data_IF_306746372218
#
_entry.id   IF_306746372218
#
_cell.length_a   1.000
_cell.length_b   1.000
_cell.length_c   1.000
_cell.angle_alpha   90.00
_cell.angle_beta   90.00
_cell.angle_gamma   90.00
#
_symmetry.space_group_name_H-M   'P 1'
#
loop_
_entity.id
_entity.type
_entity.pdbx_description
1 polymer ?
#
# COMPACT_ATOMS: atom_id res chain seq x y z
N UNK A 1 0.21 32.72 44.47
CA UNK A 1 1.07 32.22 45.89
C UNK A 1 -0.20 31.22 46.21
N UNK A 2 0.30 29.73 45.79
CA UNK A 2 0.00 28.76 46.50
C UNK A 2 0.79 27.76 46.30
N UNK A 3 2.05 27.46 46.84
CA UNK A 3 2.96 26.18 46.35
C UNK A 3 2.50 25.14 46.95
N UNK A 4 1.96 24.02 46.07
CA UNK A 4 2.24 22.91 46.50
C UNK A 4 2.87 21.97 46.59
N UNK A 5 4.13 21.67 47.23
CA UNK A 5 5.04 20.51 47.42
C UNK A 5 4.86 19.06 47.68
N UNK A 6 4.86 18.63 46.75
CA UNK A 6 4.51 16.98 46.68
C UNK A 6 5.68 16.11 47.33
N UNK A 7 5.36 16.01 48.86
CA UNK A 7 7.02 14.66 49.21
C UNK A 7 6.93 13.49 48.99
N UNK A 8 8.18 13.02 48.10
CA UNK A 8 8.53 11.88 47.39
C UNK A 8 8.81 10.71 48.87
N UNK A 9 8.23 10.04 49.28
CA UNK A 9 9.20 9.08 50.42
C UNK A 9 9.30 8.18 49.65
N UNK A 10 10.58 7.63 49.69
CA UNK A 10 11.48 6.85 49.31
C UNK A 10 11.36 5.46 50.77
N UNK A 11 10.91 4.70 50.17
CA UNK A 11 10.18 3.28 50.87
C UNK A 11 11.82 2.60 50.76
N UNK A 12 12.94 2.77 51.37
CA UNK A 12 13.88 1.59 50.98
C UNK A 12 13.92 0.11 51.77
N UNK A 13 13.23 -0.70 50.89
CA UNK A 13 13.24 -2.03 51.35
C UNK A 13 14.77 -2.58 51.29
N UNK A 14 15.19 -3.13 52.36
CA UNK A 14 16.77 -3.63 52.52
C UNK A 14 16.22 -5.33 52.11
N UNK A 15 17.10 -6.02 50.98
CA UNK A 15 17.19 -7.11 50.19
C UNK A 15 18.20 -7.81 51.12
N UNK A 16 18.15 -8.91 51.36
CA UNK A 16 19.68 -9.65 52.48
C UNK A 16 20.45 -10.02 51.11
N UNK A 17 21.57 -9.85 50.67
CA UNK A 17 22.93 -10.09 50.19
C UNK A 17 22.71 -12.34 50.40
N UNK A 18 22.68 -12.60 49.84
CA UNK A 18 23.18 -14.07 49.45
C UNK A 18 24.34 -13.82 49.15
N UNK A 19 25.74 -14.12 49.41
CA UNK A 19 26.64 -14.75 48.49
C UNK A 19 26.40 -15.69 47.77
N UNK A 20 26.53 -15.89 47.14
CA UNK A 20 26.81 -17.21 46.12
C UNK A 20 28.42 -17.11 45.19
N UNK A 21 28.97 -17.83 45.29
CA UNK A 21 30.21 -18.33 44.74
C UNK A 21 30.53 -17.47 43.22
N UNK A 22 31.91 -17.11 42.82
CA UNK A 22 32.17 -17.04 41.41
C UNK A 22 32.62 -18.06 41.27
N UNK A 23 32.35 -18.87 40.21
CA UNK A 23 32.82 -19.53 38.97
C UNK A 23 31.77 -20.62 38.47
N UNK A 24 30.87 -20.15 37.47
CA UNK A 24 30.52 -20.56 36.46
C UNK A 24 30.61 -19.59 35.17
N UNK A 25 30.96 -19.78 34.00
CA UNK A 25 30.93 -19.06 32.86
C UNK A 25 30.21 -19.91 32.27
N UNK A 26 29.18 -19.83 32.45
CA UNK A 26 27.52 -19.81 31.38
C UNK A 26 26.50 -19.66 31.80
N UNK A 27 26.09 -18.81 31.82
CA UNK A 27 24.61 -17.87 31.78
C UNK A 27 24.63 -16.09 31.57
N UNK A 28 25.82 -16.11 30.76
CA UNK A 28 25.38 -14.65 29.98
C UNK A 28 24.54 -15.29 28.45
N UNK A 29 23.11 -14.79 28.78
CA UNK A 29 22.16 -15.40 27.60
C UNK A 29 23.05 -13.88 26.37
N UNK A 30 23.39 -14.51 25.37
CA UNK A 30 24.11 -13.45 24.10
C UNK A 30 22.91 -11.97 23.94
N UNK A 31 23.34 -10.85 24.39
CA UNK A 31 22.99 -9.78 23.93
C UNK A 31 22.39 -10.35 22.46
N UNK A 32 21.57 -9.50 22.09
CA UNK A 32 20.91 -9.15 20.37
C UNK A 32 22.03 -9.20 19.58
N UNK A 33 22.62 -10.74 18.91
CA UNK A 33 24.19 -10.02 17.97
C UNK A 33 23.42 -9.27 16.75
N UNK A 34 24.68 -8.00 16.34
CA UNK A 34 24.15 -7.15 15.01
C UNK A 34 24.09 -8.61 14.31
N UNK A 35 23.13 -7.99 13.15
CA UNK A 35 22.93 -8.94 12.12
C UNK A 35 24.43 -9.21 11.56
N UNK A 36 24.10 -10.55 10.77
CA UNK A 36 25.63 -10.62 9.78
C UNK A 36 25.25 -10.07 8.64
N UNK A 37 25.74 -8.93 8.22
CA UNK A 37 25.83 -7.99 7.40
C UNK A 37 27.15 -9.06 6.10
N UNK A 38 26.35 -8.85 5.00
CA UNK A 38 27.55 -9.39 4.14
C UNK A 38 28.54 -8.20 4.06
N UNK A 39 29.96 -9.31 3.72
CA UNK A 39 30.93 -8.72 3.63
C UNK A 39 30.52 -7.65 1.60
N UNK A 40 29.70 -8.03 0.75
CA UNK A 40 29.33 -7.56 0.08
C UNK A 40 28.26 -6.05 0.29
N UNK A 41 27.42 -6.48 0.65
CA UNK A 41 26.72 -5.23 1.17
C UNK A 41 27.63 -4.13 1.80
N UNK A 42 28.83 -4.32 3.17
CA UNK A 42 29.58 -3.76 3.65
C UNK A 42 30.26 -3.05 2.36
N UNK A 43 30.66 -3.54 1.35
CA UNK A 43 31.65 -2.78 0.01
C UNK A 43 30.86 -1.90 -0.75
N UNK A 44 29.47 -2.68 -1.25
CA UNK A 44 28.45 -1.66 -1.44
C UNK A 44 28.41 -0.15 -0.78
N UNK A 45 28.14 -0.26 0.37
CA UNK A 45 27.96 0.95 1.27
C UNK A 45 29.42 1.89 0.77
N UNK A 46 30.32 1.54 1.12
CA UNK A 46 31.77 1.89 0.85
C UNK A 46 32.28 2.46 -0.22
N UNK A 47 31.77 1.90 -1.16
CA UNK A 47 31.51 2.52 -2.49
C UNK A 47 30.72 2.80 -2.88
N UNK A 48 29.70 3.70 -2.62
CA UNK A 48 28.50 4.66 -2.61
C UNK A 48 28.78 5.58 -1.84
N UNK A 49 29.10 5.52 -0.79
CA UNK A 49 29.68 6.09 0.50
C UNK A 49 31.02 6.30 1.15
N UNK A 50 32.10 6.64 0.54
CA UNK A 50 33.21 6.31 1.12
C UNK A 50 33.34 7.23 2.50
N UNK A 51 32.79 8.45 2.47
CA UNK A 51 33.08 9.00 3.58
C UNK A 51 31.97 8.96 4.55
N UNK A 52 30.71 7.75 4.46
CA UNK A 52 30.51 7.12 5.85
C UNK A 52 31.19 7.40 7.67
N UNK A 53 30.71 8.08 7.79
CA UNK A 53 30.89 7.30 9.54
C UNK A 53 29.79 6.90 10.33
N UNK A 54 30.17 6.65 11.81
CA UNK A 54 29.04 5.99 12.58
C UNK A 54 27.76 4.98 11.82
N UNK A 55 28.59 3.91 10.90
CA UNK A 55 27.92 3.18 10.52
C UNK A 55 26.95 2.02 11.56
N UNK A 56 25.97 2.50 11.51
CA UNK A 56 25.65 1.20 12.23
C UNK A 56 24.38 0.36 11.09
N UNK A 57 24.47 -1.10 11.19
CA UNK A 57 23.26 -2.14 10.39
C UNK A 57 22.64 -2.74 11.35
N UNK A 58 21.28 -2.70 10.44
CA UNK A 58 20.18 -3.18 10.73
C UNK A 58 19.63 -4.44 9.80
N UNK A 59 18.70 -5.15 10.14
CA UNK A 59 17.57 -5.69 8.87
C UNK A 59 16.78 -5.53 9.33
N UNK A 60 15.75 -4.83 8.04
CA UNK A 60 14.88 -4.22 8.31
C UNK A 60 14.04 -5.00 6.78
N UNK A 61 12.82 -5.43 6.62
CA UNK A 61 11.91 -6.19 5.53
C UNK A 61 12.88 -7.06 4.40
N UNK A 62 13.72 -7.59 5.20
CA UNK A 62 14.83 -8.82 4.55
C UNK A 62 15.65 -7.95 3.75
N UNK A 63 16.30 -6.49 4.18
CA UNK A 63 17.28 -5.82 3.28
C UNK A 63 17.86 -5.66 4.30
N UNK A 64 19.60 -5.25 4.19
CA UNK A 64 20.44 -4.86 5.42
C UNK A 64 20.43 -3.30 4.94
N UNK A 65 20.23 -2.82 6.10
CA UNK A 65 19.85 -1.26 6.02
C UNK A 65 21.79 -0.35 7.15
N UNK A 66 22.11 0.18 6.45
CA UNK A 66 23.50 1.43 6.82
C UNK A 66 22.55 2.15 7.38
N UNK A 67 22.86 2.42 8.77
CA UNK A 67 22.49 4.19 9.13
C UNK A 67 23.94 4.43 9.44
N UNK A 68 24.20 6.17 8.82
CA UNK A 68 25.19 6.19 9.53
C UNK A 68 24.84 7.94 8.75
N UNK A 69 26.13 8.81 8.98
CA UNK A 69 26.60 10.16 8.72
C UNK A 69 27.73 10.17 8.08
N UNK A 70 27.35 11.56 6.60
CA UNK A 70 28.33 12.11 5.96
C UNK A 70 28.57 13.49 6.90
N UNK A 71 29.90 14.22 6.17
CA UNK A 71 30.12 15.21 7.20
C UNK A 71 29.68 16.68 6.32
N UNK A 72 29.63 16.20 5.04
CA UNK A 72 29.13 16.90 4.21
C UNK A 72 27.55 17.24 4.61
N UNK A 73 26.59 16.41 4.31
CA UNK A 73 25.29 16.46 4.56
C UNK A 73 24.82 17.09 5.84
N UNK A 74 25.66 16.69 7.27
CA UNK A 74 25.62 17.23 8.58
C UNK A 74 25.70 18.95 8.50
N UNK A 75 26.85 19.45 7.51
CA UNK A 75 27.50 20.58 7.30
C UNK A 75 25.98 21.12 6.19
N UNK A 76 25.56 20.78 5.36
CA UNK A 76 23.80 21.36 5.04
C UNK A 76 22.65 20.99 5.98
N UNK A 77 22.66 20.63 7.01
CA UNK A 77 21.66 19.71 8.17
C UNK A 77 20.86 18.88 7.90
N UNK A 78 21.77 17.87 7.05
CA UNK A 78 21.14 16.55 7.14
C UNK A 78 21.70 15.70 8.66
N UNK A 79 20.80 15.10 9.11
CA UNK A 79 20.97 14.66 10.16
C UNK A 79 21.52 12.92 10.16
N UNK A 80 20.98 12.44 9.30
CA UNK A 80 20.85 11.15 9.34
C UNK A 80 20.71 10.68 7.77
N UNK A 81 21.51 9.38 7.54
CA UNK A 81 21.22 8.85 6.23
C UNK A 81 20.99 6.88 6.92
N UNK A 82 20.23 6.44 5.81
CA UNK A 82 19.39 5.27 5.96
C UNK A 82 19.61 4.62 4.71
N UNK A 83 20.93 3.67 4.20
CA UNK A 83 20.98 2.82 2.90
C UNK A 83 20.83 1.86 3.05
N UNK A 84 19.98 1.09 1.96
CA UNK A 84 18.95 0.17 1.83
C UNK A 84 19.64 -0.87 0.42
N UNK A 85 20.23 -2.40 1.19
CA UNK A 85 20.93 -3.41 0.20
C UNK A 85 20.62 -4.38 0.42
N UNK A 86 20.65 -5.47 -0.25
CA UNK A 86 20.17 -6.51 -0.57
C UNK A 86 21.47 -7.53 0.14
N UNK A 87 21.17 -8.55 0.51
CA UNK A 87 22.72 -9.46 0.79
C UNK A 87 23.56 -9.60 -0.25
N UNK A 88 23.03 -9.32 -1.13
CA UNK A 88 24.33 -9.63 -2.89
C UNK A 88 24.96 -7.94 -2.65
N UNK A 89 24.92 -7.19 -2.05
CA UNK A 89 25.10 -5.82 -2.06
C UNK A 89 24.81 -4.79 -3.10
N UNK A 90 23.68 -5.11 -3.41
CA UNK A 90 22.47 -4.49 -4.67
C UNK A 90 22.06 -3.54 -3.79
N UNK A 91 21.95 -1.66 -4.28
CA UNK A 91 21.52 -1.20 -3.13
C UNK A 91 20.33 -0.39 -3.94
N UNK A 92 19.07 -0.41 -3.00
CA UNK A 92 17.71 -0.38 -3.75
C UNK A 92 17.65 1.18 -3.26
N UNK A 93 17.74 1.74 -2.12
CA UNK A 93 17.26 3.35 -1.58
C UNK A 93 18.50 3.60 -0.53
N UNK A 94 18.31 5.07 -0.73
CA UNK A 94 18.69 5.91 0.49
C UNK A 94 18.15 6.87 0.50
N UNK A 95 17.45 6.96 1.92
CA UNK A 95 16.46 8.15 2.85
C UNK A 95 17.76 9.10 3.66
N UNK A 96 16.87 9.93 3.59
CA UNK A 96 18.03 11.63 4.55
C UNK A 96 16.88 12.24 4.35
N UNK A 97 17.01 12.54 6.02
CA UNK A 97 16.57 13.66 6.77
C UNK A 97 17.23 14.61 6.50
N UNK A 98 16.17 15.66 6.01
CA UNK A 98 16.91 17.23 5.16
C UNK A 98 16.17 18.49 6.06
N UNK A 99 16.34 19.36 6.20
CA UNK A 99 15.22 20.11 6.67
C UNK A 99 14.79 21.27 5.28
N UNK A 100 13.75 21.63 5.44
CA UNK A 100 12.36 21.95 5.00
C UNK A 100 13.36 22.87 3.93
N UNK A 101 13.96 23.52 4.34
CA UNK A 101 15.17 24.64 3.34
C UNK A 101 15.56 24.17 2.30
N UNK A 102 16.17 22.97 2.44
CA UNK A 102 16.96 21.83 1.40
C UNK A 102 15.90 21.12 0.29
N UNK A 103 15.09 21.68 0.25
CA UNK A 103 13.79 21.20 -0.55
C UNK A 103 14.31 21.78 -1.89
N UNK A 104 13.65 21.18 -3.04
CA UNK A 104 13.56 22.16 -4.26
C UNK A 104 12.79 22.82 -3.80
N UNK A 105 13.15 24.44 -4.95
CA UNK A 105 12.17 25.54 -4.99
C UNK A 105 10.82 25.29 -4.99
N UNK A 106 10.83 24.35 -6.31
CA UNK A 106 9.51 23.90 -6.73
C UNK A 106 8.96 23.51 -5.76
N UNK A 107 9.42 22.55 -4.94
CA UNK A 107 8.96 21.75 -3.85
C UNK A 107 8.13 22.73 -2.61
N UNK A 108 8.76 23.21 -2.13
CA UNK A 108 8.73 24.36 -1.40
C UNK A 108 7.79 24.99 -1.49
N UNK A 109 7.65 25.55 -3.02
CA UNK A 109 6.37 26.48 -3.91
C UNK A 109 5.25 25.96 -3.51
N UNK A 110 5.65 24.63 -4.11
CA UNK A 110 3.57 23.74 -4.22
C UNK A 110 3.56 23.58 -2.63
N UNK A 111 4.29 23.37 -1.47
CA UNK A 111 3.81 22.91 -0.09
C UNK A 111 3.65 24.36 0.46
N UNK A 112 3.90 25.45 -0.19
CA UNK A 112 3.57 26.66 1.00
C UNK A 112 2.27 27.06 0.30
N UNK A 113 1.68 26.86 -0.99
CA UNK A 113 0.55 26.84 -1.84
C UNK A 113 -0.51 25.81 -1.51
N UNK A 114 -0.07 25.08 -0.25
CA UNK A 114 -1.29 23.90 0.25
C UNK A 114 -1.99 24.41 1.24
N UNK A 115 -3.41 23.59 1.51
CA UNK A 115 -3.83 23.41 3.04
C UNK A 115 -2.76 23.47 4.27
N UNK A 116 -1.68 22.59 4.04
CA UNK A 116 -1.01 21.92 5.22
C UNK A 116 0.03 23.38 5.35
N UNK A 117 0.13 23.92 4.44
CA UNK A 117 0.98 25.19 4.87
C UNK A 117 1.00 26.29 6.13
N UNK A 118 -0.56 26.24 6.15
CA UNK A 118 -0.82 27.18 7.06
C UNK A 118 -1.74 26.38 8.80
N UNK A 119 -1.75 26.93 9.65
CA UNK A 119 -1.87 26.64 10.86
C UNK A 119 -3.32 26.26 10.92
N UNK A 120 -3.70 24.69 11.57
CA UNK A 120 -3.17 24.02 12.75
C UNK A 120 -1.99 22.88 12.14
N UNK A 121 -1.94 23.07 10.79
CA UNK A 121 -0.48 22.45 10.79
C UNK A 121 0.53 22.56 10.70
N UNK A 122 1.98 21.50 10.94
CA UNK A 122 3.21 21.99 11.31
C UNK A 122 3.98 21.22 10.34
N UNK A 123 4.72 21.63 9.64
CA UNK A 123 5.93 20.44 9.51
C UNK A 123 6.71 19.54 10.45
N UNK A 124 6.56 18.49 10.71
CA UNK A 124 7.76 17.69 11.87
C UNK A 124 8.55 17.17 11.38
N UNK A 125 8.66 16.56 9.75
CA UNK A 125 9.79 15.92 9.43
C UNK A 125 10.05 16.21 7.54
N UNK A 126 11.09 15.86 7.05
CA UNK A 126 11.47 15.72 5.62
C UNK A 126 12.52 15.11 5.30
N UNK A 127 11.71 14.27 4.36
CA UNK A 127 12.81 13.46 3.69
C UNK A 127 13.48 13.64 2.39
N UNK A 128 14.25 12.88 1.79
CA UNK A 128 14.59 12.98 0.49
C UNK A 128 14.72 11.36 0.57
N UNK A 129 14.11 10.64 -0.69
CA UNK A 129 14.43 9.27 -0.77
C UNK A 129 14.86 9.18 -2.08
N UNK A 130 16.10 8.78 -2.50
CA UNK A 130 16.61 8.23 -3.39
C UNK A 130 16.85 6.94 -3.94
N UNK A 131 16.14 6.22 -5.18
CA UNK A 131 15.70 4.87 -5.54
C UNK A 131 16.46 4.64 -7.00
N UNK A 132 16.32 3.35 -6.82
CA UNK A 132 17.28 2.44 -8.05
C UNK A 132 16.19 2.56 -9.07
N UNK A 133 16.65 3.36 -10.18
CA UNK A 133 15.82 2.77 -11.36
C UNK A 133 14.55 4.05 -11.39
N UNK A 134 14.28 4.56 -10.23
CA UNK A 134 13.02 5.70 -10.30
C UNK A 134 13.51 6.97 -9.69
N UNK A 135 12.13 8.37 -10.06
CA UNK A 135 12.94 9.51 -10.01
C UNK A 135 12.95 9.36 -8.25
N UNK A 136 13.55 10.93 -7.93
CA UNK A 136 13.51 11.07 -6.26
C UNK A 136 12.50 11.35 -6.11
N UNK A 137 12.01 11.37 -4.85
CA UNK A 137 10.95 12.04 -4.46
C UNK A 137 11.36 12.49 -2.70
N UNK A 138 10.61 13.91 -2.61
CA UNK A 138 10.68 14.17 -1.32
C UNK A 138 9.69 14.06 -0.60
N UNK A 139 9.43 13.44 0.97
CA UNK A 139 8.29 13.62 1.42
C UNK A 139 8.27 14.83 2.88
N UNK A 140 7.17 15.27 2.59
CA UNK A 140 7.41 16.38 3.73
C UNK A 140 5.83 15.74 5.01
N UNK A 141 6.28 15.65 5.79
CA UNK A 141 5.34 15.15 7.21
C UNK A 141 5.37 16.79 7.95
N UNK A 142 3.63 16.36 7.78
CA UNK A 142 2.98 17.45 8.32
C UNK A 142 2.11 16.78 9.74
N UNK A 143 2.05 17.76 11.15
CA UNK A 143 1.11 17.20 12.03
C UNK A 143 0.41 18.43 12.02
N UNK A 144 -0.81 17.78 13.09
CA UNK A 144 -1.36 18.61 13.57
C UNK A 144 -2.50 18.23 14.73
N UNK A 145 -2.38 19.33 16.19
CA UNK A 145 -3.16 18.08 17.36
C UNK A 145 -4.31 19.55 18.25
N UNK A 146 -5.04 18.51 17.72
CA UNK A 146 -6.23 19.45 18.29
C UNK A 146 -7.06 18.07 18.90
N UNK A 147 -7.81 19.16 19.82
CA UNK A 147 -8.62 18.81 21.30
C UNK A 147 -8.12 17.15 21.83
N UNK A 148 -5.87 17.00 21.65
CA UNK A 148 -5.77 16.37 22.25
C UNK A 148 -5.68 15.28 21.46
N UNK A 149 -5.94 14.86 19.53
CA UNK A 149 -5.84 14.29 19.27
C UNK A 149 -4.49 14.43 18.01
N UNK A 150 -3.86 13.88 17.56
CA UNK A 150 -2.76 14.41 16.77
C UNK A 150 -3.31 13.77 15.46
N UNK A 151 -2.96 14.44 14.41
CA UNK A 151 -3.56 13.59 13.18
C UNK A 151 -2.14 14.20 12.29
N UNK A 152 -1.51 13.29 11.45
CA UNK A 152 -0.23 12.70 10.64
C UNK A 152 -0.94 13.12 8.77
N UNK A 153 0.05 13.65 7.98
CA UNK A 153 0.08 13.48 7.14
C UNK A 153 1.01 13.38 5.97
N UNK A 154 1.11 12.55 5.51
CA UNK A 154 3.13 12.55 4.55
C UNK A 154 2.61 12.72 2.92
N UNK A 155 3.15 13.75 2.77
CA UNK A 155 3.10 14.52 2.06
C UNK A 155 4.27 14.26 0.64
N UNK A 156 4.02 13.46 -0.76
CA UNK A 156 5.17 13.04 -1.62
C UNK A 156 5.14 13.69 -2.73
N UNK A 157 6.06 14.48 -2.71
CA UNK A 157 6.47 15.53 -4.21
C UNK A 157 7.69 14.91 -4.89
N UNK A 158 7.26 14.74 -6.34
CA UNK A 158 8.57 14.67 -7.50
C UNK A 158 9.36 16.10 -7.36
N UNK A 159 10.50 16.26 -7.69
CA UNK A 159 10.95 17.25 -7.34
C UNK A 159 10.91 18.34 -8.37
N UNK A 160 10.02 18.68 -9.28
CA UNK A 160 9.21 19.44 -10.10
C UNK A 160 8.11 19.99 -9.20
N UNK A 161 7.73 19.60 -8.20
CA UNK A 161 6.84 20.30 -7.09
C UNK A 161 5.50 19.93 -7.57
N UNK A 162 5.56 18.12 -8.06
CA UNK A 162 4.12 17.89 -8.33
C UNK A 162 3.90 16.98 -7.35
N UNK A 163 2.65 16.83 -6.73
CA UNK A 163 2.24 15.88 -5.26
C UNK A 163 2.16 14.65 -5.86
N UNK A 164 2.41 13.76 -5.83
CA UNK A 164 2.43 12.44 -6.59
C UNK A 164 1.62 11.65 -5.67
N UNK A 165 1.58 11.44 -4.14
CA UNK A 165 1.16 10.71 -3.24
C UNK A 165 0.68 11.43 -2.26
N UNK A 166 -0.33 10.80 -1.22
CA UNK A 166 -0.72 11.60 0.01
C UNK A 166 -1.07 10.52 1.00
N UNK A 167 -0.84 10.43 1.87
CA UNK A 167 -0.97 9.25 2.92
C UNK A 167 -1.36 10.03 4.37
N UNK A 168 -2.74 9.90 5.07
CA UNK A 168 -3.29 10.54 5.91
C UNK A 168 -3.25 9.47 7.04
N UNK A 169 -2.84 10.21 8.61
CA UNK A 169 -2.38 9.10 9.76
C UNK A 169 -1.13 8.03 9.29
N UNK A 170 -0.42 8.23 8.75
CA UNK A 170 0.79 7.74 8.50
C UNK A 170 1.07 6.98 10.05
N UNK A 171 1.69 6.02 9.83
CA UNK A 171 2.73 5.60 11.02
C UNK A 171 3.70 6.40 11.74
N UNK A 172 3.83 6.72 12.87
CA UNK A 172 5.14 7.59 13.49
C UNK A 172 6.46 6.64 13.29
N UNK A 173 7.24 6.99 12.50
CA UNK A 173 9.16 6.34 12.44
C UNK A 173 8.64 5.59 11.19
N UNK A 174 7.30 5.57 10.02
CA UNK A 174 7.58 4.78 9.18
C UNK A 174 8.39 3.97 8.34
N UNK A 175 9.06 3.46 8.07
CA UNK A 175 9.60 2.24 7.31
C UNK A 175 9.98 2.38 6.13
N UNK A 176 10.40 3.52 4.86
CA UNK A 176 10.03 3.62 3.24
C UNK A 176 10.17 2.14 2.89
N UNK A 177 10.37 0.87 3.10
CA UNK A 177 10.96 -0.63 2.88
C UNK A 177 9.72 -0.14 1.53
N UNK A 178 8.72 -0.31 1.88
CA UNK A 178 7.54 -0.19 0.88
C UNK A 178 7.82 0.46 0.00
N UNK A 179 8.70 1.40 -0.39
CA UNK A 179 8.79 2.38 -1.91
C UNK A 179 10.43 2.24 -2.23
N UNK A 180 10.68 0.51 -1.63
CA UNK A 180 11.54 0.00 -2.43
C UNK A 180 11.23 -0.23 -3.90
N UNK A 181 11.55 0.55 -4.94
CA UNK A 181 10.75 -0.03 -6.21
C UNK A 181 11.17 -1.64 -6.98
N UNK A 182 10.27 -2.25 -7.22
CA UNK A 182 10.66 -3.29 -8.44
C UNK A 182 11.24 -2.85 -9.90
N UNK A 183 11.57 -3.82 -10.56
CA UNK A 183 12.37 -3.18 -11.97
C UNK A 183 11.31 -3.74 -12.72
N UNK A 184 10.37 -3.07 -13.45
CA UNK A 184 9.46 -3.30 -14.59
C UNK A 184 10.27 -4.43 -15.70
N UNK A 185 9.67 -5.07 -15.87
CA UNK A 185 9.96 -5.59 -17.26
C UNK A 185 10.21 -5.03 -18.79
N UNK A 186 10.92 -5.35 -19.39
CA UNK A 186 11.44 -4.85 -20.96
C UNK A 186 9.68 -3.97 -21.61
N UNK A 187 8.47 -4.80 -21.09
CA UNK A 187 7.42 -4.63 -21.74
C UNK A 187 6.53 -3.64 -21.61
N UNK A 188 6.55 -3.32 -19.96
CA UNK A 188 6.46 -2.44 -19.56
C UNK A 188 7.09 -0.98 -20.05
N UNK A 189 8.63 -1.10 -19.41
CA UNK A 189 9.22 -0.08 -20.03
C UNK A 189 8.25 0.94 -21.52
N UNK A 190 9.02 -0.22 -22.56
CA UNK A 190 8.42 0.49 -23.72
C UNK A 190 6.96 0.53 -23.87
N UNK A 191 5.87 0.26 -23.31
CA UNK A 191 4.68 0.88 -23.47
C UNK A 191 4.61 2.50 -22.65
N UNK A 192 5.38 2.40 -21.73
CA UNK A 192 5.16 3.60 -21.42
C UNK A 192 5.93 4.08 -21.93
N UNK A 193 7.43 4.25 -22.41
CA UNK A 193 7.86 4.96 -23.71
C UNK A 193 7.46 5.51 -24.98
N UNK A 194 6.58 4.47 -25.34
CA UNK A 194 5.24 4.35 -26.32
C UNK A 194 4.31 5.80 -26.12
N UNK A 195 3.82 5.78 -24.85
CA UNK A 195 2.51 6.00 -24.77
C UNK A 195 2.63 7.30 -24.20
N UNK A 196 3.85 7.26 -23.07
CA UNK A 196 3.48 8.67 -22.06
C UNK A 196 5.75 8.75 -22.27
N UNK A 197 5.80 9.28 -23.66
CA UNK A 197 7.37 9.32 -23.80
C UNK A 197 8.23 10.67 -23.06
N UNK A 198 7.77 11.71 -22.33
CA UNK A 198 8.19 12.68 -21.27
C UNK A 198 7.50 12.32 -20.05
N UNK A 199 7.25 10.76 -19.59
CA UNK A 199 6.56 10.61 -18.61
C UNK A 199 8.05 9.90 -17.58
N UNK A 200 7.94 10.53 -16.30
CA UNK A 200 9.10 10.05 -15.02
C UNK A 200 8.02 9.17 -14.45
N UNK A 201 8.98 7.70 -14.22
CA UNK A 201 8.55 6.82 -13.55
C UNK A 201 8.63 7.39 -11.45
N UNK A 202 7.91 7.27 -10.93
CA UNK A 202 8.17 7.65 -8.97
C UNK A 202 7.70 6.32 -8.50
N UNK A 203 7.22 5.26 -9.41
CA UNK A 203 7.04 3.79 -7.95
C UNK A 203 6.80 3.07 -9.22
N UNK A 204 6.92 1.53 -8.87
CA UNK A 204 6.93 0.27 -8.65
C UNK A 204 6.70 -0.31 -8.57
N UNK A 205 4.97 -1.46 -8.40
CA UNK A 205 5.53 -2.52 -7.52
C UNK A 205 4.63 -3.72 -7.89
N UNK A 206 4.71 -4.49 -7.50
CA UNK A 206 4.66 -5.60 -7.93
C UNK A 206 4.08 -7.09 -6.88
N UNK A 207 2.61 -6.57 -7.06
CA UNK A 207 1.06 -7.43 -6.35
C UNK A 207 0.25 -8.15 -7.37
N UNK A 208 0.06 -9.21 -6.14
CA UNK A 208 -0.92 -10.24 -6.80
C UNK A 208 -0.51 -10.89 -8.22
N UNK A 209 0.72 -10.70 -8.51
CA UNK A 209 0.92 -11.19 -10.09
C UNK A 209 1.00 -9.96 -10.81
N UNK A 210 0.79 -8.78 -10.50
CA UNK A 210 0.51 -7.60 -11.51
C UNK A 210 1.37 -6.65 -11.18
N UNK A 211 1.87 -5.97 -12.19
CA UNK A 211 2.90 -4.67 -11.96
C UNK A 211 1.98 -3.41 -11.75
N UNK A 212 1.98 -2.70 -10.65
CA UNK A 212 1.30 -1.13 -10.68
C UNK A 212 3.08 -0.32 -11.19
N UNK A 213 2.65 0.96 -11.96
CA UNK A 213 3.75 1.93 -12.22
C UNK A 213 2.89 3.21 -12.19
N UNK A 214 3.36 3.97 -10.92
CA UNK A 214 3.47 5.45 -10.97
C UNK A 214 4.73 6.07 -11.52
N UNK A 215 3.71 6.70 -12.70
CA UNK A 215 4.40 7.98 -13.50
C UNK A 215 4.13 9.79 -13.23
N UNK A 216 4.76 10.58 -13.64
CA UNK A 216 4.73 11.88 -13.48
C UNK A 216 4.41 12.08 -15.27
N UNK A 217 3.63 12.62 -15.85
CA UNK A 217 3.64 12.86 -17.20
C UNK A 217 3.11 14.41 -17.62
N UNK A 218 4.39 14.93 -17.63
CA UNK A 218 4.10 16.56 -17.54
C UNK A 218 4.32 16.89 -16.11
N UNK A 219 3.16 17.24 -15.78
CA UNK A 219 2.55 17.56 -14.07
C UNK A 219 1.33 16.66 -13.74
N UNK A 220 1.07 15.58 -14.29
CA UNK A 220 -0.18 15.03 -14.02
C UNK A 220 0.18 13.20 -13.63
N UNK A 221 -0.13 13.05 -12.58
CA UNK A 221 0.45 12.04 -11.68
C UNK A 221 -0.70 10.81 -12.61
N UNK A 222 -0.18 9.67 -12.51
CA UNK A 222 -0.89 8.41 -13.20
C UNK A 222 -0.30 7.46 -12.69
N UNK A 223 -1.50 6.08 -12.38
CA UNK A 223 -1.24 5.08 -12.23
C UNK A 223 -1.47 4.04 -13.28
N UNK A 224 -0.88 2.99 -14.04
CA UNK A 224 -0.45 2.04 -14.80
C UNK A 224 -0.75 0.86 -14.22
N UNK A 225 -1.53 0.03 -14.52
CA UNK A 225 -1.85 -1.32 -13.91
C UNK A 225 -1.33 -2.40 -15.36
N UNK A 226 -0.80 -3.22 -15.15
CA UNK A 226 -0.07 -4.73 -15.91
C UNK A 226 -0.01 -5.33 -15.53
N UNK A 227 -0.60 -6.74 -16.24
CA UNK A 227 -0.74 -8.39 -15.89
C UNK A 227 0.43 -8.56 -15.90
N UNK A 228 0.74 -10.09 -15.25
CA UNK A 228 1.71 -10.87 -15.39
C UNK A 228 2.33 -11.07 -16.60
N UNK A 229 1.82 -10.86 -17.55
CA UNK A 229 2.26 -11.16 -19.35
C UNK A 229 3.18 -9.59 -19.63
N UNK A 230 2.57 -8.43 -18.78
CA UNK A 230 3.34 -7.02 -19.33
C UNK A 230 2.40 -6.18 -19.74
N UNK A 231 1.07 -6.97 -19.98
CA UNK A 231 0.09 -6.64 -20.70
C UNK A 231 -1.23 -5.62 -20.14
N UNK A 232 -0.66 -4.33 -20.57
CA UNK A 232 -1.92 -3.02 -19.97
C UNK A 232 -3.17 -3.09 -19.79
N UNK A 233 -3.59 -2.93 -18.28
CA UNK A 233 -5.11 -3.37 -18.42
C UNK A 233 -5.73 -2.07 -18.14
N UNK A 234 -5.06 -0.93 -16.75
CA UNK A 234 -5.45 0.63 -17.43
C UNK A 234 -4.18 1.06 -16.78
N UNK A 235 -4.88 3.09 -16.99
CA UNK A 235 -4.60 3.93 -16.59
C UNK A 235 -5.24 4.83 -16.27
N UNK A 236 -5.02 4.96 -14.73
CA UNK A 236 -5.91 5.69 -13.82
C UNK A 236 -5.28 7.37 -13.42
N UNK A 237 -6.22 8.08 -13.24
CA UNK A 237 -5.83 9.51 -13.14
C UNK A 237 -7.13 10.15 -12.01
N UNK A 238 -5.99 10.76 -11.27
CA UNK A 238 -7.38 11.79 -10.44
C UNK A 238 -7.24 12.58 -11.22
N UNK A 239 -8.77 13.08 -11.31
CA UNK A 239 -9.28 14.79 -11.96
C UNK A 239 -9.73 15.58 -11.21
N UNK A 240 -9.98 16.83 -11.16
CA UNK A 240 -10.82 17.63 -10.77
C UNK A 240 -11.94 18.22 -11.44
N UNK A 241 -12.92 18.11 -10.57
CA UNK A 241 -14.22 18.22 -10.76
C UNK A 241 -15.13 19.26 -12.94
N UNK A 242 -13.66 19.60 -12.72
CA UNK A 242 -13.89 20.55 -13.70
C UNK A 242 -13.15 20.58 -15.18
N UNK A 243 -12.27 19.01 -14.80
CA UNK A 243 -11.89 18.45 -16.41
C UNK A 243 -13.28 17.21 -16.11
N UNK A 244 -13.67 17.03 -15.66
CA UNK A 244 -14.97 15.65 -16.42
C UNK A 244 -15.96 16.35 -17.05
N UNK A 245 -15.80 15.16 -18.24
CA UNK A 245 -16.72 15.95 -20.07
C UNK A 245 -18.16 15.79 -18.87
N UNK A 246 -18.94 17.25 -19.67
CA UNK A 246 -20.35 17.62 -19.59
C UNK A 246 -21.02 16.57 -19.56
N UNK A 247 -21.25 15.45 -20.70
CA UNK A 247 -22.38 13.95 -20.38
C UNK A 247 -22.51 13.78 -18.91
N UNK A 248 -21.09 13.32 -18.40
CA UNK A 248 -20.61 12.03 -17.94
C UNK A 248 -21.13 13.24 -16.73
N UNK A 249 -21.01 14.74 -15.82
CA UNK A 249 -21.64 15.33 -14.76
C UNK A 249 -22.98 15.34 -15.17
N UNK A 250 -23.75 15.24 -16.25
CA UNK A 250 -24.63 15.93 -16.48
C UNK A 250 -25.84 14.25 -16.09
N UNK A 251 -24.76 12.83 -16.48
CA UNK A 251 -25.62 11.55 -16.24
C UNK A 251 -25.88 11.57 -14.47
N UNK A 252 -24.15 11.87 -13.33
CA UNK A 252 -24.65 11.84 -12.27
C UNK A 252 -25.57 12.66 -12.03
N UNK A 253 -25.82 14.22 -12.38
CA UNK A 253 -26.82 14.99 -11.70
C UNK A 253 -27.77 14.23 -11.99
N UNK A 254 -28.53 13.59 -12.66
CA UNK A 254 -29.69 12.90 -12.96
C UNK A 254 -29.92 11.48 -12.59
N UNK A 255 -28.95 10.94 -11.65
CA UNK A 255 -29.13 9.69 -11.06
C UNK A 255 -29.62 10.33 -9.62
N UNK A 256 -29.66 8.89 -8.94
CA UNK A 256 -30.23 8.81 -7.58
C UNK A 256 -28.79 9.05 -6.60
N UNK A 257 -27.77 9.66 -7.30
CA UNK A 257 -26.53 9.81 -6.62
C UNK A 257 -26.40 11.37 -6.87
N UNK A 258 -27.45 12.12 -7.21
CA UNK A 258 -26.99 13.79 -7.45
C UNK A 258 -27.20 14.60 -6.26
N UNK A 259 -27.36 13.95 -4.87
CA UNK A 259 -27.02 14.50 -3.96
C UNK A 259 -26.10 14.04 -2.77
N UNK A 260 -25.44 13.18 -3.40
CA UNK A 260 -24.45 12.50 -2.61
C UNK A 260 -23.09 13.72 -2.49
N UNK A 261 -22.16 13.39 -1.86
CA UNK A 261 -20.86 14.60 -1.74
C UNK A 261 -20.11 13.55 -2.67
N UNK A 262 -19.13 13.95 -3.64
CA UNK A 262 -18.12 13.40 -4.30
C UNK A 262 -17.30 14.16 -3.36
N UNK A 263 -16.56 12.90 -2.65
CA UNK A 263 -14.84 13.12 -2.47
C UNK A 263 -14.06 12.88 -3.28
N UNK A 264 -13.90 11.60 -4.63
CA UNK A 264 -12.87 11.70 -5.33
C UNK A 264 -13.65 11.32 -6.94
N UNK A 265 -13.00 11.61 -7.72
CA UNK A 265 -13.29 11.47 -9.32
C UNK A 265 -11.84 10.93 -9.69
N UNK A 266 -11.93 9.81 -10.41
CA UNK A 266 -10.52 9.22 -11.26
C UNK A 266 -10.95 9.01 -12.75
N UNK A 267 -10.23 9.34 -13.57
CA UNK A 267 -10.49 9.29 -14.98
C UNK A 267 -9.72 7.54 -15.32
N UNK A 268 -10.64 6.78 -16.01
CA UNK A 268 -9.98 5.51 -16.38
C UNK A 268 -9.85 5.38 -17.48
N UNK A 269 -8.78 4.70 -18.41
CA UNK A 269 -8.60 4.60 -19.62
C UNK A 269 -8.02 2.87 -19.41
N UNK A 270 -8.97 1.97 -20.27
CA UNK A 270 -8.37 0.54 -20.82
C UNK A 270 -8.74 0.05 -21.54
N UNK A 271 -8.42 -0.94 -22.29
CA UNK A 271 -8.39 -1.16 -23.85
C UNK A 271 -9.62 -1.20 -24.19
N UNK A 272 -10.76 -1.65 -23.68
CA UNK A 272 -11.84 -1.19 -23.97
C UNK A 272 -12.94 -0.56 -23.78
N UNK A 273 -12.88 0.37 -22.34
CA UNK A 273 -13.69 1.76 -22.15
C UNK A 273 -12.69 3.05 -21.86
N UNK A 274 -13.51 4.05 -21.52
CA UNK A 274 -12.99 5.15 -20.83
C UNK A 274 -14.45 5.77 -19.70
N UNK A 275 -13.92 5.53 -19.07
CA UNK A 275 -14.83 6.15 -17.98
C UNK A 275 -14.27 6.97 -16.71
N UNK A 276 -15.36 7.63 -15.92
CA UNK A 276 -15.23 8.07 -15.00
C UNK A 276 -15.65 7.56 -13.99
N UNK A 277 -14.62 7.43 -12.40
CA UNK A 277 -15.64 6.67 -11.21
C UNK A 277 -15.66 7.51 -10.27
N UNK A 278 -16.62 7.69 -9.90
CA UNK A 278 -16.79 8.71 -8.65
C UNK A 278 -16.96 7.87 -7.38
N UNK A 279 -16.43 8.72 -6.46
CA UNK A 279 -16.71 7.92 -4.77
C UNK A 279 -17.32 8.87 -4.05
N UNK A 280 -18.18 8.52 -3.85
CA UNK A 280 -19.31 9.69 -3.28
C UNK A 280 -19.89 8.99 -2.07
N UNK A 281 -19.89 10.16 -1.01
CA UNK A 281 -20.35 9.69 0.14
C UNK A 281 -21.68 10.08 0.35
N UNK A 282 -22.49 9.27 1.45
CA UNK A 282 -23.82 9.86 1.87
C UNK A 282 -24.14 9.25 3.80
N UNK A 283 -24.98 10.08 4.09
CA UNK A 283 -25.33 9.72 5.79
C UNK A 283 -25.83 7.88 5.72
N UNK A 284 -25.64 7.65 4.48
CA UNK A 284 -26.72 6.26 4.15
C UNK A 284 -25.19 5.45 3.62
N UNK A 285 -24.22 5.82 3.35
CA UNK A 285 -22.62 5.05 3.27
C UNK A 285 -22.23 5.17 1.97
N UNK A 286 -21.48 4.72 1.89
CA UNK A 286 -20.83 5.42 0.15
C UNK A 286 -20.50 4.55 -0.71
N UNK A 287 -20.75 4.98 -2.12
CA UNK A 287 -20.69 4.20 -2.78
C UNK A 287 -19.93 4.56 -4.25
N UNK A 288 -19.50 3.98 -5.03
CA UNK A 288 -18.33 3.88 -6.02
C UNK A 288 -19.45 3.63 -7.75
N UNK A 289 -19.05 4.99 -8.42
CA UNK A 289 -20.11 5.11 -9.54
C UNK A 289 -19.24 5.47 -10.93
N UNK A 290 -19.42 4.60 -11.60
CA UNK A 290 -18.32 4.30 -13.15
C UNK A 290 -19.39 5.05 -14.34
N UNK A 291 -18.79 6.26 -14.59
CA UNK A 291 -19.79 7.19 -15.56
C UNK A 291 -19.14 6.73 -16.57
N UNK A 292 -19.19 6.49 -18.25
CA UNK A 292 -18.67 6.25 -19.61
C UNK A 292 -18.82 7.63 -20.31
N UNK A 293 -18.14 7.94 -21.36
CA UNK A 293 -18.01 9.16 -21.71
C UNK A 293 -19.02 9.45 -22.15
N UNK A 294 -20.44 8.55 -22.85
CA UNK A 294 -21.70 8.77 -23.14
C UNK A 294 -22.75 8.91 -22.15
N UNK A 295 -22.24 8.77 -20.70
CA UNK A 295 -23.37 9.20 -20.11
C UNK A 295 -24.03 7.94 -19.43
N UNK A 296 -23.03 7.08 -19.69
CA UNK A 296 -24.06 5.52 -19.11
C UNK A 296 -23.24 5.76 -17.88
N UNK A 297 -23.99 5.55 -17.12
CA UNK A 297 -23.59 4.96 -15.80
C UNK A 297 -24.05 3.70 -15.26
N UNK A 298 -22.93 3.04 -14.44
CA UNK A 298 -23.25 1.52 -13.55
C UNK A 298 -22.56 1.47 -12.08
N UNK A 299 -23.23 0.76 -11.29
CA UNK A 299 -22.34 0.97 -9.56
C UNK A 299 -21.49 0.15 -9.67
N UNK A 300 -20.37 0.51 -9.06
CA UNK A 300 -19.33 -0.55 -8.60
C UNK A 300 -19.67 -1.09 -7.70
N UNK A 301 -19.73 -2.42 -7.58
CA UNK A 301 -20.70 -3.37 -6.32
C UNK A 301 -19.50 -3.12 -5.59
N UNK A 302 -19.55 -3.33 -3.97
CA UNK A 302 -18.66 -3.21 -3.24
C UNK A 302 -17.95 -4.92 -3.32
N UNK A 303 -16.72 -4.76 -3.45
CA UNK A 303 -15.77 -6.25 -3.22
C UNK A 303 -16.47 -6.25 -1.86
N UNK A 304 -17.32 -8.07 -1.82
CA UNK A 304 -17.95 -8.26 -0.44
C UNK A 304 -16.90 -8.60 0.56
N UNK A 305 -16.85 -7.16 1.65
CA UNK A 305 -16.60 -7.45 2.85
C UNK A 305 -17.51 -7.24 3.70
N UNK A 306 -18.23 -7.99 4.35
CA UNK A 306 -18.68 -8.86 5.31
C UNK A 306 -19.25 -7.92 6.42
N UNK A 307 -19.99 -6.74 6.42
CA UNK A 307 -20.56 -5.82 7.22
C UNK A 307 -21.68 -7.01 7.99
N UNK A 308 -21.55 -7.61 8.89
CA UNK A 308 -22.70 -8.30 9.45
C UNK A 308 -23.58 -6.79 10.02
N UNK A 309 -24.74 -6.81 9.47
CA UNK A 309 -25.80 -5.93 10.20
C UNK A 309 -27.14 -6.72 9.93
N UNK A 310 -27.40 -7.58 10.90
CA UNK A 310 -28.96 -8.33 10.97
C UNK A 310 -30.19 -7.27 11.56
N UNK A 311 -30.98 -6.89 10.12
CA UNK A 311 -32.26 -6.25 10.88
C UNK A 311 -32.99 -7.68 10.40
N UNK A 312 -33.78 -8.65 10.95
CA UNK A 312 -34.49 -9.42 10.50
C UNK A 312 -35.70 -8.69 10.50
N UNK A 313 -36.65 -8.81 9.38
CA UNK A 313 -38.44 -8.90 9.28
C UNK A 313 -38.84 -9.67 8.39
N UNK A 314 -39.55 -10.80 8.64
CA UNK A 314 -39.96 -12.18 7.72
C UNK A 314 -41.29 -11.58 7.27
N UNK A 315 -41.72 -11.26 6.12
CA UNK A 315 -43.41 -12.35 5.80
C UNK A 315 -43.48 -13.19 4.52
N UNK A 316 -43.47 -14.30 4.75
CA UNK A 316 -43.72 -15.08 3.89
C UNK A 316 -44.91 -14.22 2.37
N UNK A 317 -44.55 -15.63 1.18
CA UNK A 317 -45.74 -15.47 0.45
C UNK A 317 -44.98 -16.19 -0.94
N UNK A 318 -44.81 -17.52 -1.05
CA UNK A 318 -45.09 -18.12 -2.57
C UNK A 318 -44.96 -17.72 -3.61
N UNK A 319 -44.39 -18.62 -4.61
CA UNK A 319 -44.51 -19.09 -6.22
C UNK A 319 -44.16 -18.38 -7.05
N UNK A 320 -43.17 -18.58 -7.93
CA UNK A 320 -43.21 -18.19 -9.31
C UNK A 320 -41.50 -17.85 -9.69
N UNK A 321 -41.13 -18.86 -10.83
CA UNK A 321 -40.14 -18.52 -11.66
C UNK A 321 -39.75 -17.23 -12.31
N UNK A 322 -38.33 -16.39 -11.70
CA UNK A 322 -38.79 -15.07 -11.94
C UNK A 322 -36.89 -15.06 -12.18
N UNK A 323 -36.67 -15.12 -13.91
CA UNK A 323 -35.73 -14.54 -14.50
C UNK A 323 -34.78 -13.33 -13.37
N UNK A 324 -33.59 -14.25 -12.86
CA UNK A 324 -32.49 -13.36 -12.49
C UNK A 324 -32.19 -11.79 -13.22
N UNK A 325 -32.04 -10.71 -13.16
CA UNK A 325 -31.15 -9.98 -13.80
C UNK A 325 -30.48 -10.42 -14.61
N UNK A 326 -30.35 -9.98 -16.07
CA UNK A 326 -28.77 -10.23 -16.25
C UNK A 326 -28.47 -8.71 -16.33
N UNK A 327 -27.17 -9.20 -15.59
CA UNK A 327 -26.61 -7.67 -15.58
C UNK A 327 -25.87 -7.81 -17.16
N UNK A 328 -25.45 -6.62 -17.36
CA UNK A 328 -24.88 -6.73 -19.03
C UNK A 328 -23.43 -7.48 -18.92
N UNK A 329 -23.30 -8.13 -18.05
CA UNK A 329 -21.94 -8.99 -18.13
C UNK A 329 -21.86 -9.73 -19.31
N UNK A 330 -21.02 -9.92 -20.22
CA UNK A 330 -20.73 -11.24 -21.30
C UNK A 330 -20.48 -12.03 -20.30
N UNK A 331 -21.24 -13.46 -21.12
CA UNK A 331 -20.85 -14.44 -20.32
C UNK A 331 -19.40 -15.03 -20.02
N UNK A 332 -19.30 -15.97 -18.79
CA UNK A 332 -17.98 -16.15 -18.81
C UNK A 332 -17.66 -17.51 -19.88
N UNK A 333 -15.86 -16.82 -20.31
CA UNK A 333 -15.72 -17.53 -21.95
C UNK A 333 -15.61 -19.23 -21.35
N UNK A 334 -15.51 -19.82 -22.22
CA UNK A 334 -15.33 -20.99 -22.80
C UNK A 334 -13.81 -21.30 -21.75
N UNK A 335 -13.14 -20.61 -21.98
CA UNK A 335 -11.75 -20.57 -21.42
C UNK A 335 -11.59 -20.26 -19.85
N UNK A 336 -12.48 -19.23 -19.67
CA UNK A 336 -12.28 -18.98 -18.24
C UNK A 336 -13.23 -20.33 -17.36
N UNK A 337 -14.61 -20.64 -17.87
CA UNK A 337 -14.66 -21.75 -17.32
C UNK A 337 -14.12 -23.42 -17.31
N UNK A 338 -13.81 -23.61 -18.11
CA UNK A 338 -12.66 -24.50 -17.91
C UNK A 338 -11.62 -24.78 -17.76
N UNK A 339 -10.58 -23.44 -17.25
CA UNK A 339 -9.90 -23.49 -16.16
C UNK A 339 -10.14 -23.19 -15.04
N UNK A 340 -11.15 -22.53 -14.60
CA UNK A 340 -12.02 -23.05 -12.75
C UNK A 340 -12.79 -24.54 -12.94
N UNK A 341 -12.82 -25.52 -13.50
CA UNK A 341 -13.40 -26.63 -13.44
C UNK A 341 -12.01 -27.50 -13.52
N UNK A 342 -10.60 -27.07 -14.22
CA UNK A 342 -9.79 -27.75 -13.53
C UNK A 342 -9.29 -27.72 -12.18
N UNK A 343 -9.07 -26.57 -12.30
CA UNK A 343 -7.91 -26.08 -11.02
C UNK A 343 -8.86 -26.25 -9.61
N UNK A 344 -10.08 -25.67 -10.06
CA UNK A 344 -10.90 -26.10 -8.88
C UNK A 344 -12.37 -26.96 -9.49
N UNK A 345 -11.90 -28.41 -9.24
CA UNK A 345 -12.55 -29.32 -9.50
C UNK A 345 -14.15 -29.41 -8.86
N UNK A 346 -15.07 -28.93 -9.41
CA UNK A 346 -16.58 -29.42 -8.36
C UNK A 346 -17.14 -27.65 -8.11
N UNK A 347 -16.45 -26.64 -8.51
CA UNK A 347 -16.82 -25.22 -8.24
C UNK A 347 -18.04 -25.05 -8.80
N UNK A 348 -18.35 -24.33 -7.77
CA UNK A 348 -19.97 -23.59 -8.74
C UNK A 348 -19.49 -22.13 -8.89
N UNK A 349 -20.07 -21.78 -10.17
CA UNK A 349 -19.70 -20.11 -10.19
C UNK A 349 -21.13 -19.87 -9.67
N UNK A 350 -20.59 -18.23 -9.15
CA UNK A 350 -21.77 -17.80 -8.29
C UNK A 350 -21.82 -16.51 -8.97
N UNK A 351 -21.15 -15.66 -9.22
CA UNK A 351 -21.29 -14.48 -9.95
C UNK A 351 -20.07 -14.51 -11.00
N UNK A 352 -20.10 -13.18 -11.49
CA UNK A 352 -18.68 -12.65 -12.52
C UNK A 352 -18.92 -11.50 -13.10
N UNK A 353 -17.81 -10.45 -12.87
CA UNK A 353 -17.95 -9.20 -13.07
C UNK A 353 -16.91 -8.46 -14.10
N UNK A 354 -16.36 -7.80 -14.96
CA UNK A 354 -15.75 -7.14 -15.17
C UNK A 354 -15.59 -5.55 -14.70
N UNK A 355 -14.14 -6.12 -13.95
CA UNK A 355 -13.33 -4.32 -13.25
C UNK A 355 -12.23 -4.67 -13.19
N UNK A 356 -11.57 -3.46 -13.88
CA UNK A 356 -10.39 -2.65 -13.63
C UNK A 356 -9.32 -3.77 -14.83
N UNK A 357 -9.94 -4.19 -15.79
CA UNK A 357 -9.38 -4.73 -16.48
C UNK A 357 -9.28 -6.24 -16.71
N UNK A 358 -9.81 -6.89 -15.68
CA UNK A 358 -9.72 -7.80 -15.30
C UNK A 358 -11.52 -8.51 -15.21
N UNK A 359 -11.47 -9.86 -15.63
CA UNK A 359 -12.47 -10.77 -15.50
C UNK A 359 -12.46 -11.16 -14.00
N UNK A 360 -13.38 -10.97 -13.06
CA UNK A 360 -13.72 -11.81 -12.04
C UNK A 360 -14.33 -12.60 -12.03
N UNK A 361 -14.05 -14.29 -11.12
CA UNK A 361 -15.36 -14.79 -11.58
C UNK A 361 -15.40 -15.39 -9.78
N UNK A 362 -16.42 -15.00 -9.24
CA UNK A 362 -16.84 -15.79 -7.82
C UNK A 362 -17.10 -17.24 -7.80
N UNK A 363 -16.61 -17.75 -7.22
CA UNK A 363 -16.90 -19.13 -7.31
C UNK A 363 -16.84 -19.60 -5.56
N UNK A 364 -18.22 -20.63 -5.54
CA UNK A 364 -18.19 -21.40 -4.64
C UNK A 364 -17.16 -22.46 -4.53
N UNK A 365 -16.46 -22.80 -3.78
CA UNK A 365 -15.50 -24.42 -3.69
C UNK A 365 -15.06 -24.42 -2.48
N UNK A 366 -15.17 -26.08 -2.33
CA UNK A 366 -15.13 -26.77 -0.66
C UNK A 366 -15.17 -26.38 0.13
N UNK A 367 -16.57 -25.65 0.63
CA UNK A 367 -17.42 -24.86 1.61
C UNK A 367 -16.77 -23.14 1.76
N UNK A 368 -16.18 -22.75 0.78
CA UNK A 368 -16.13 -20.99 0.85
C UNK A 368 -16.06 -20.93 -0.57
N UNK A 369 -15.88 -19.41 -0.62
CA UNK A 369 -16.31 -18.25 -1.91
C UNK A 369 -14.41 -18.34 -1.79
N UNK A 370 -14.27 -17.79 -3.08
CA UNK A 370 -13.10 -17.74 -3.78
C UNK A 370 -13.33 -16.83 -5.39
N UNK A 371 -12.70 -15.55 -5.48
CA UNK A 371 -12.30 -14.91 -6.32
C UNK A 371 -11.12 -15.49 -7.09
N UNK A 372 -11.61 -15.43 -8.62
CA UNK A 372 -10.70 -16.10 -9.46
C UNK A 372 -10.39 -15.15 -10.45
N UNK A 373 -9.53 -14.53 -11.11
CA UNK A 373 -9.24 -13.16 -11.95
C UNK A 373 -8.20 -13.75 -13.12
N UNK A 374 -9.11 -13.41 -13.85
CA UNK A 374 -8.37 -13.27 -15.47
C UNK A 374 -8.37 -11.99 -15.94
N UNK A 375 -7.10 -12.13 -16.81
CA UNK A 375 -7.01 -10.46 -17.79
C UNK A 375 -7.65 -10.50 -19.04
N UNK A 376 -7.50 -9.80 -19.87
CA UNK A 376 -8.21 -9.27 -21.02
C UNK A 376 -8.14 -10.39 -21.96
N UNK A 377 -7.28 -11.50 -22.41
CA UNK A 377 -7.04 -12.41 -22.80
C UNK A 377 -7.54 -13.76 -22.23
N UNK A 378 -8.25 -13.76 -21.34
CA UNK A 378 -8.53 -14.97 -20.33
C UNK A 378 -7.63 -16.04 -19.64
N UNK A 379 -6.39 -15.20 -19.29
CA UNK A 379 -5.22 -15.73 -18.75
C UNK A 379 -5.42 -15.89 -17.13
N UNK A 380 -5.43 -16.77 -16.30
CA UNK A 380 -5.47 -16.39 -14.87
C UNK A 380 -4.16 -16.10 -14.88
N UNK A 381 -4.80 -14.84 -13.54
CA UNK A 381 -4.09 -13.76 -12.94
C UNK A 381 -3.69 -14.58 -11.77
N UNK A 382 -4.43 -14.54 -10.57
CA UNK A 382 -4.68 -14.77 -9.43
C UNK A 382 -6.18 -15.23 -9.01
N UNK A 383 -5.71 -15.91 -7.82
CA UNK A 383 -7.24 -16.58 -7.17
C UNK A 383 -6.41 -16.18 -5.49
N UNK A 384 -8.08 -15.52 -4.73
CA UNK A 384 -8.08 -15.05 -3.62
C UNK A 384 -9.18 -15.73 -2.59
N UNK A 385 -9.28 -15.75 -1.45
CA UNK A 385 -10.10 -16.08 -0.72
C UNK A 385 -9.65 -15.86 0.73
N UNK A 386 -10.90 -15.32 1.51
CA UNK A 386 -10.59 -15.40 3.31
C UNK A 386 -10.53 -16.67 3.91
N UNK A 387 -9.38 -16.40 4.59
CA UNK A 387 -9.09 -17.70 5.56
C UNK A 387 -9.25 -17.10 7.03
N UNK A 388 -9.62 -18.12 8.30
CA UNK A 388 -9.83 -18.00 9.62
C UNK A 388 -8.52 -17.85 9.94
N UNK A 389 -8.00 -17.19 11.04
CA UNK A 389 -6.79 -17.09 11.90
C UNK A 389 -6.73 -18.65 12.09
N UNK A 390 -7.60 -18.85 12.68
CA UNK A 390 -7.66 -21.01 12.86
C UNK A 390 -6.87 -21.65 11.96
N UNK A 391 -6.66 -21.40 10.66
CA UNK A 391 -6.46 -22.04 9.39
C UNK A 391 -5.06 -21.58 8.99
N UNK A 392 -4.50 -20.45 9.68
CA UNK A 392 -3.01 -20.00 9.29
C UNK A 392 -1.92 -20.92 9.88
N UNK A 393 -1.05 -21.11 9.38
CA UNK A 393 -0.08 -22.23 9.25
C UNK A 393 0.84 -21.32 10.45
N UNK A 394 1.64 -22.05 11.60
CA UNK A 394 2.32 -21.52 12.89
C UNK A 394 3.39 -20.90 12.59
N UNK A 395 4.03 -21.23 11.00
CA UNK A 395 4.86 -21.14 10.17
C UNK A 395 5.00 -19.31 9.90
N UNK A 396 3.71 -18.80 9.56
CA UNK A 396 3.11 -17.89 9.34
C UNK A 396 3.40 -16.68 10.23
N UNK A 397 2.41 -17.17 11.23
CA UNK A 397 2.43 -16.23 12.75
C UNK A 397 3.50 -16.11 13.46
N UNK A 398 4.66 -17.12 13.55
CA UNK A 398 5.70 -16.53 13.40
C UNK A 398 6.84 -16.39 12.82
N UNK A 399 6.43 -15.95 11.70
CA UNK A 399 7.21 -14.67 10.74
C UNK A 399 7.03 -13.71 10.82
N UNK A 400 5.62 -13.31 11.07
CA UNK A 400 4.98 -11.91 10.86
C UNK A 400 6.37 -11.15 12.36
N UNK A 401 7.19 -9.67 12.01
CA UNK A 401 8.26 -9.07 12.41
C UNK A 401 7.85 -8.57 14.29
N UNK A 402 8.71 -8.49 14.72
CA UNK A 402 8.79 -8.40 16.02
C UNK A 402 8.00 -6.39 16.04
N UNK A 403 8.52 -6.01 15.35
CA UNK A 403 8.25 -4.40 15.43
C UNK A 403 6.68 -4.24 15.15
N UNK A 404 5.64 -5.76 14.85
CA UNK A 404 4.35 -5.38 14.79
C UNK A 404 3.73 -6.08 15.38
N UNK A 405 4.58 -6.31 17.39
CA UNK A 405 4.06 -7.16 17.72
C UNK A 405 2.95 -6.45 18.66
N UNK A 406 2.83 -5.17 18.44
CA UNK A 406 1.70 -4.42 19.07
C UNK A 406 0.27 -4.31 18.20
N UNK A 407 0.69 -4.89 17.09
CA UNK A 407 -0.61 -5.16 16.08
C UNK A 407 -1.46 -6.16 15.93
N UNK A 408 -2.76 -5.99 15.90
CA UNK A 408 -3.60 -7.38 16.10
C UNK A 408 -3.74 -7.76 14.10
N UNK A 409 -4.13 -8.73 14.09
CA UNK A 409 -4.34 -9.45 12.62
C UNK A 409 -5.89 -8.92 12.30
N UNK A 410 -5.80 -8.03 11.41
CA UNK A 410 -7.47 -7.76 10.66
C UNK A 410 -7.97 -8.87 10.10
N UNK A 411 -7.65 -9.23 9.29
CA UNK A 411 -8.33 -9.70 7.82
C UNK A 411 -6.56 -10.66 7.30
N UNK A 412 -7.35 -11.73 6.87
CA UNK A 412 -5.97 -12.92 6.36
C UNK A 412 -6.60 -13.43 4.66
N UNK A 413 -6.22 -13.42 3.86
CA UNK A 413 -5.88 -13.94 2.51
C UNK A 413 -5.42 -14.74 2.46
N UNK A 414 -5.83 -16.16 1.66
CA UNK A 414 -4.34 -16.55 1.01
C UNK A 414 -4.38 -16.84 -0.65
N UNK A 415 -3.59 -16.07 -1.21
CA UNK A 415 -3.73 -15.76 -2.60
C UNK A 415 -2.60 -17.18 -3.46
N UNK A 416 -3.18 -17.11 -4.29
CA UNK A 416 -2.55 -18.11 -5.37
C UNK A 416 -2.41 -17.21 -6.54
N UNK A 417 -0.92 -17.49 -7.14
CA UNK A 417 -0.74 -16.58 -8.64
C UNK A 417 -0.02 -17.59 -9.87
N UNK A 418 0.43 -17.28 -10.63
CA UNK A 418 0.90 -18.85 -11.57
C UNK A 418 1.88 -18.98 -11.21
N UNK A 419 3.10 -18.01 -10.38
CA UNK A 419 3.87 -18.04 -9.96
C UNK A 419 4.49 -18.39 -8.21
N UNK A 420 3.55 -18.01 -7.54
CA UNK A 420 3.60 -18.45 -5.92
C UNK A 420 2.39 -18.51 -5.43
N UNK A 421 2.18 -19.12 -3.80
CA UNK A 421 0.99 -19.05 -3.39
C UNK A 421 1.84 -18.64 -2.01
N UNK A 422 1.04 -17.67 -1.36
CA UNK A 422 1.01 -16.96 -0.18
C UNK A 422 -0.35 -16.54 0.86
N UNK A 423 0.03 -16.30 2.23
CA UNK A 423 -0.65 -15.06 2.85
C UNK A 423 -0.74 -14.41 2.84
N UNK A 424 -1.81 -13.39 2.72
CA UNK A 424 -1.86 -11.66 2.78
C UNK A 424 -2.52 -11.91 4.12
N UNK A 425 -1.41 -10.98 5.05
CA UNK A 425 -2.05 -11.02 6.14
C UNK A 425 -1.48 -9.36 6.09
N UNK A 426 -3.20 -8.75 7.03
CA UNK A 426 -3.33 -7.20 7.34
C UNK A 426 -3.01 -7.35 8.67
N UNK A 427 -2.62 -6.31 9.17
CA UNK A 427 -2.12 -5.80 10.46
C UNK A 427 -2.59 -4.47 10.71
N UNK A 428 -3.64 -4.12 11.72
CA UNK A 428 -4.06 -3.00 12.48
C UNK A 428 -3.78 -2.84 13.50
N UNK A 429 -3.11 -1.54 13.58
CA UNK A 429 -2.75 -0.97 15.26
C UNK A 429 -3.61 0.46 15.03
N UNK A 430 -4.33 0.71 15.28
CA UNK A 430 -5.58 1.95 15.78
C UNK A 430 -5.88 2.23 14.34
N UNK A 431 -5.43 3.12 13.95
CA UNK A 431 -5.64 3.45 12.09
C UNK A 431 -4.46 3.04 11.23
N UNK A 432 -3.81 2.29 11.78
CA UNK A 432 -2.51 2.10 10.87
C UNK A 432 -2.77 0.16 10.41
N UNK A 433 -2.40 0.31 9.25
CA UNK A 433 -2.78 -0.78 8.27
C UNK A 433 -1.46 -1.42 7.79
N UNK A 434 -1.17 -2.58 7.66
CA UNK A 434 0.13 -2.96 7.30
C UNK A 434 -0.27 -4.69 6.38
N UNK A 435 0.01 -4.67 5.20
CA UNK A 435 0.27 -5.90 4.90
C UNK A 435 1.16 -6.61 4.72
N UNK A 436 1.14 -7.78 4.86
CA UNK A 436 2.45 -8.97 4.98
C UNK A 436 2.10 -9.74 3.95
N UNK A 437 2.94 -10.45 2.79
CA UNK A 437 2.85 -11.42 2.17
C UNK A 437 4.06 -12.07 2.30
N UNK A 438 3.05 -13.69 3.20
CA UNK A 438 3.92 -14.22 3.87
C UNK A 438 3.41 -16.00 2.87
N UNK A 439 5.02 -16.59 2.92
CA UNK A 439 4.86 -17.93 2.17
C UNK A 439 4.03 -19.24 3.24
N UNK A 440 3.71 -20.33 3.08
CA UNK A 440 3.25 -21.23 4.15
C UNK A 440 4.60 -21.45 4.94
N UNK A 441 5.99 -21.31 4.73
CA UNK A 441 6.91 -21.82 5.23
C UNK A 441 7.56 -21.09 5.86
N UNK A 442 6.91 -19.73 6.00
CA UNK A 442 7.44 -18.43 6.93
C UNK A 442 8.27 -17.37 6.26
N UNK A 443 8.47 -17.34 4.96
CA UNK A 443 9.09 -16.82 4.34
C UNK A 443 7.99 -14.86 3.97
N UNK A 444 8.67 -13.96 4.53
CA UNK A 444 8.24 -12.84 3.97
C UNK A 444 8.67 -12.50 2.74
N UNK A 445 7.96 -12.28 1.57
CA UNK A 445 7.50 -11.93 0.42
C UNK A 445 8.34 -9.97 0.10
#
# INVERSE_FOLDING_TARGET
MKTNLFLLTMLAGTLPLASCDKNNPADELPGPQPPAVSTQAEAALKAKYPAATNVVWQTKQGYVVADFSLAEARAAGAAELSAWFDNGGAWYMTETDIPFAALPEAVQTAFNGSEYAAAPWQVDDVDKLEREGVETIYVVEVEKRENGNKTEVDLYYAPDGVLVKKIADAAPDYDYGDYIPSKPATGIEEYIRQNYPNARITEIDHERGMTEVDIVDGRTPRELLFDGSDSWLYTKTEVHRTEVPQPVMTALQNSQYASYWIDDIDHYLTPDKEFWRFDLESAQGDVKVDITADGTLSLKQPGGGNTGGNTGSNTGGNTGGGNHGQGNGGMVNATAAEFIAQKYPGAQIMEYDREDGLLEVEIWHEGREKNVYFNGQNAWVYTEWDIHRSELPEAVTAAIPAEYASYTIDDIEYVQTPDAEYYLVELECGKQEIELRITAEGRVL
#
